data_IF_886563321981
#
_entry.id   IF_886563321981
#
_cell.length_a   1.000
_cell.length_b   1.000
_cell.length_c   1.000
_cell.angle_alpha   90.00
_cell.angle_beta   90.00
_cell.angle_gamma   90.00
#
_symmetry.space_group_name_H-M   'P 1'
#
loop_
_entity.id
_entity.type
_entity.pdbx_description
1 polymer ?
#
# COMPACT_ATOMS: atom_id res chain seq x y z
N UNK A 1 16.91 9.31 3.41
CA UNK A 1 16.54 7.71 3.13
C UNK A 1 15.57 7.79 2.27
N UNK A 2 16.18 8.15 0.80
CA UNK A 2 14.84 7.60 -0.49
C UNK A 2 14.05 6.16 -0.63
N UNK A 3 13.54 5.60 -0.08
CA UNK A 3 12.72 4.18 -0.66
C UNK A 3 12.30 4.04 -1.85
N UNK A 4 12.92 3.17 -2.98
CA UNK A 4 12.22 3.00 -3.81
C UNK A 4 11.06 2.16 -4.17
N UNK A 5 10.70 1.05 -2.90
CA UNK A 5 10.16 0.51 -2.90
C UNK A 5 8.91 0.84 -1.91
N UNK A 6 7.40 0.37 -2.10
CA UNK A 6 6.71 0.76 -0.93
C UNK A 6 6.45 0.02 0.48
N UNK A 7 6.97 -1.52 -0.05
CA UNK A 7 6.80 -2.18 1.13
C UNK A 7 8.35 -2.44 2.16
N UNK A 8 9.19 -1.52 1.55
CA UNK A 8 10.64 -1.15 2.51
C UNK A 8 10.02 0.20 3.15
N UNK A 9 9.72 1.11 2.34
CA UNK A 9 8.71 2.28 2.83
C UNK A 9 7.82 2.32 4.34
N UNK A 10 7.14 0.95 4.53
CA UNK A 10 6.43 0.38 5.30
C UNK A 10 6.82 -0.07 6.45
N UNK A 11 8.28 -0.81 6.07
CA UNK A 11 8.56 -1.63 7.14
C UNK A 11 9.50 -0.75 7.93
N UNK A 12 10.27 0.28 7.51
CA UNK A 12 11.28 1.02 7.95
C UNK A 12 10.99 2.48 8.77
N UNK A 13 9.50 2.77 8.20
CA UNK A 13 9.01 4.18 8.69
C UNK A 13 8.00 4.21 9.94
N UNK A 14 8.47 5.20 10.44
CA UNK A 14 7.21 5.12 11.90
C UNK A 14 6.11 5.96 11.43
N UNK A 15 6.27 6.98 9.98
CA UNK A 15 5.24 7.62 9.67
C UNK A 15 5.51 7.74 8.40
N UNK A 16 4.00 7.82 7.93
CA UNK A 16 3.97 7.81 6.59
C UNK A 16 3.34 8.61 6.30
N UNK A 17 3.30 9.43 4.46
CA UNK A 17 2.62 10.69 4.09
C UNK A 17 2.77 10.60 2.68
N UNK A 18 1.57 9.82 2.44
CA UNK A 18 0.71 10.11 1.26
C UNK A 18 0.44 11.62 0.43
N UNK A 19 0.95 11.26 -0.75
CA UNK A 19 0.73 13.00 -1.59
C UNK A 19 0.57 12.31 -3.06
N UNK A 20 -0.67 12.97 -3.39
CA UNK A 20 -1.60 12.96 -5.22
C UNK A 20 -1.60 14.18 -5.53
N UNK A 21 -1.74 14.73 -6.53
CA UNK A 21 -1.67 15.87 -7.28
C UNK A 21 -0.80 17.12 -6.38
N UNK A 22 0.13 16.69 -5.82
CA UNK A 22 0.99 17.93 -5.03
C UNK A 22 0.34 17.81 -4.02
N UNK A 23 -0.65 17.14 -3.47
CA UNK A 23 -1.14 17.70 -2.09
C UNK A 23 -1.38 16.30 -1.09
N UNK A 24 -1.60 16.74 0.02
CA UNK A 24 -1.40 15.40 1.00
C UNK A 24 -2.55 14.80 0.88
N UNK A 25 -2.55 14.02 0.85
CA UNK A 25 -3.54 12.48 0.56
C UNK A 25 -4.15 12.24 2.18
N UNK A 26 -3.13 11.14 2.85
CA UNK A 26 -3.36 11.01 4.26
C UNK A 26 -2.32 11.07 4.77
N UNK A 27 -1.75 10.73 6.11
CA UNK A 27 -0.64 10.71 6.68
C UNK A 27 -0.51 9.95 8.28
N UNK A 28 0.39 9.48 8.68
CA UNK A 28 -0.19 8.82 9.70
C UNK A 28 0.83 7.64 10.60
N UNK A 29 0.41 6.54 11.34
CA UNK A 29 1.32 5.31 10.76
C UNK A 29 0.79 4.74 10.07
N UNK A 30 1.98 3.58 9.83
CA UNK A 30 1.65 2.91 8.29
C UNK A 30 0.48 1.82 8.53
N UNK A 31 0.15 1.73 9.18
CA UNK A 31 -1.49 0.92 9.87
C UNK A 31 -2.55 1.58 9.40
N UNK A 32 -2.42 3.08 9.14
CA UNK A 32 -3.74 3.84 9.12
C UNK A 32 -3.92 4.63 7.26
N UNK A 33 -2.23 4.59 7.10
CA UNK A 33 -2.00 4.99 5.28
C UNK A 33 -2.35 3.99 4.29
N UNK A 34 -1.39 2.08 4.52
CA UNK A 34 -1.48 1.98 3.75
C UNK A 34 -2.87 1.29 4.24
N UNK A 35 -3.47 1.57 3.33
CA UNK A 35 -5.56 0.75 3.05
C UNK A 35 -5.12 0.66 1.28
N UNK A 36 -6.41 -0.45 0.68
CA UNK A 36 -6.34 -0.52 -0.01
C UNK A 36 -6.60 0.23 -0.66
N UNK A 37 -7.63 0.71 -0.24
CA UNK A 37 -8.29 2.44 -0.95
C UNK A 37 -6.69 3.85 -1.27
N UNK A 38 -5.71 3.66 -0.36
CA UNK A 38 -5.42 4.71 -0.60
C UNK A 38 -3.96 4.41 -1.60
N UNK A 39 -3.93 3.14 -1.85
CA UNK A 39 -3.60 2.48 -2.48
C UNK A 39 -3.66 2.61 -3.69
N UNK A 40 -5.11 2.64 -4.46
CA UNK A 40 -6.03 2.84 -5.56
C UNK A 40 -6.10 4.18 -5.85
N UNK A 41 -5.84 5.17 -4.60
CA UNK A 41 -6.66 6.40 -4.62
C UNK A 41 -5.24 7.19 -5.32
N UNK A 42 -4.11 7.17 -4.46
CA UNK A 42 -2.96 7.40 -4.05
C UNK A 42 -2.10 7.02 -5.69
N UNK A 43 -1.71 5.63 -5.75
CA UNK A 43 -1.15 4.98 -6.60
C UNK A 43 -1.70 4.38 -7.58
N UNK A 44 -2.68 4.23 -8.35
CA UNK A 44 -4.05 3.50 -8.86
C UNK A 44 -3.21 1.85 -8.80
N UNK A 45 -3.18 1.56 -7.87
CA UNK A 45 -2.99 0.01 -7.26
C UNK A 45 -3.98 -0.70 -7.10
N UNK A 46 -4.71 -1.83 -7.45
CA UNK A 46 -5.09 -2.62 -6.76
C UNK A 46 -4.55 -3.66 -6.45
N UNK A 47 -4.64 -3.91 -5.03
CA UNK A 47 -3.61 -4.45 -3.84
C UNK A 47 -4.63 -5.04 -2.78
N UNK A 48 -3.88 -6.18 -2.05
CA UNK A 48 -4.60 -6.70 -0.90
C UNK A 48 -3.49 -6.23 0.55
N UNK A 49 -4.12 -5.76 1.37
CA UNK A 49 -3.10 -5.32 2.57
C UNK A 49 -2.69 -6.30 3.51
N UNK A 50 -2.08 -7.06 3.77
CA UNK A 50 -2.16 -7.90 5.29
C UNK A 50 -0.65 -7.49 5.78
N UNK A 51 -0.87 -8.39 7.16
CA UNK A 51 -0.10 -8.25 8.27
C UNK A 51 0.71 -8.76 8.35
N UNK A 52 1.89 -8.20 8.40
CA UNK A 52 2.96 -8.89 8.53
C UNK A 52 3.34 -10.01 9.34
N UNK A 53 3.84 -11.44 9.04
CA UNK A 53 3.52 -11.97 10.62
C UNK A 53 4.21 -11.97 11.71
N UNK A 54 5.49 -11.89 11.06
CA UNK A 54 6.93 -11.36 11.95
C UNK A 54 6.88 -10.55 12.44
N UNK A 55 6.60 -8.91 12.31
CA UNK A 55 6.82 -7.95 12.98
C UNK A 55 5.46 -7.26 12.69
N UNK A 56 4.63 -7.39 11.99
CA UNK A 56 3.33 -6.90 12.21
C UNK A 56 2.48 -5.72 11.79
N UNK A 57 3.84 -5.01 10.65
CA UNK A 57 3.50 -3.75 9.79
C UNK A 57 2.61 -4.72 8.82
N UNK A 58 1.83 -3.23 8.05
CA UNK A 58 1.08 -4.09 7.24
C UNK A 58 2.12 -4.45 5.64
N UNK A 59 1.75 -4.70 4.85
CA UNK A 59 2.49 -5.55 3.42
C UNK A 59 0.99 -5.48 2.11
N UNK A 60 1.80 -4.56 1.20
CA UNK A 60 1.30 -3.92 -0.10
C UNK A 60 1.30 -5.85 -0.67
N UNK A 61 0.35 -6.23 -1.64
CA UNK A 61 0.61 -7.31 -2.49
C UNK A 61 -0.51 -7.01 -3.28
N UNK A 62 0.08 -6.45 -4.67
CA UNK A 62 -0.35 -5.66 -5.57
C UNK A 62 -0.92 -6.71 -6.66
N UNK A 63 -1.98 -6.70 -7.00
CA UNK A 63 -2.52 -7.80 -8.33
C UNK A 63 -2.98 -7.10 -9.39
N UNK A 64 -2.75 -5.77 -9.65
CA UNK A 64 -3.27 -5.28 -11.02
C UNK A 64 -2.60 -3.64 -10.56
N UNK A 65 -3.22 -3.02 -11.71
CA UNK A 65 -2.69 -1.21 -12.01
C UNK A 65 -4.10 -0.62 -12.78
N UNK A 66 -4.98 0.19 -12.42
CA UNK A 66 -5.82 0.85 -13.47
C UNK A 66 -6.19 -0.08 -14.19
N UNK A 67 -7.38 -0.84 -13.91
CA UNK A 67 -8.22 -1.14 -14.14
C UNK A 67 -8.40 -2.48 -15.20
N UNK A 68 -7.14 -2.70 -14.57
CA UNK A 68 -6.62 -4.45 -15.04
C UNK A 68 -6.96 -5.50 -13.62
N UNK A 69 -7.57 -5.84 -13.82
CA UNK A 69 -7.47 -6.84 -12.60
C UNK A 69 -7.36 -8.33 -12.97
N UNK A 70 -6.41 -8.60 -12.38
CA UNK A 70 -5.94 -10.60 -12.35
C UNK A 70 -6.92 -10.78 -11.92
N UNK A 71 -7.59 -12.01 -12.62
CA UNK A 71 -8.64 -12.84 -12.23
C UNK A 71 -8.51 -13.46 -10.94
N UNK A 72 -9.14 -13.20 -9.91
CA UNK A 72 -9.43 -13.67 -8.51
C UNK A 72 -9.71 -15.03 -9.22
N UNK A 73 -8.33 -16.22 -8.98
CA UNK A 73 -8.54 -17.70 -9.29
C UNK A 73 -8.57 -17.83 -7.52
N UNK A 74 -10.22 -18.10 -7.74
CA UNK A 74 -10.96 -18.55 -6.10
C UNK A 74 -10.92 -20.40 -6.62
N UNK A 75 -9.44 -21.11 -6.21
CA UNK A 75 -9.89 -22.30 -5.73
C UNK A 75 -10.27 -22.49 -4.77
N UNK A 76 -11.29 -22.96 -4.73
CA UNK A 76 -11.73 -23.84 -3.39
C UNK A 76 -11.18 -25.03 -2.80
#
# INVERSE_FOLDING_TARGET
>A
MVLHDLNQAIMFSDYLVAIREGEKHSSGLPESVITAQNLREVFNVEAEVIRHPVIGVPVCLPYGVGGQSVHKNNRK
#
